data_IF_552974517931
#
_entry.id   IF_552974517931
#
_cell.length_a   1.000
_cell.length_b   1.000
_cell.length_c   1.000
_cell.angle_alpha   90.00
_cell.angle_beta   90.00
_cell.angle_gamma   90.00
#
_symmetry.space_group_name_H-M   'P 1'
#
loop_
_entity.id
_entity.type
_entity.pdbx_description
1 polymer ?
#
# COMPACT_ATOMS: atom_id res chain seq x y z
N UNK A 1 -23.32 11.74 -14.11
CA UNK A 1 -22.62 11.27 -13.01
C UNK A 1 -22.91 9.71 -13.54
N UNK A 2 -21.63 9.17 -13.82
CA UNK A 2 -22.25 7.38 -14.43
C UNK A 2 -22.94 6.61 -12.64
N UNK A 3 -23.24 5.38 -12.90
CA UNK A 3 -23.95 4.91 -12.22
C UNK A 3 -22.65 3.95 -11.03
N UNK A 4 -21.25 3.96 -11.68
CA UNK A 4 -20.35 3.65 -10.72
C UNK A 4 -19.91 4.60 -10.04
N UNK A 5 -20.07 6.28 -10.58
CA UNK A 5 -19.57 7.50 -10.14
C UNK A 5 -20.74 7.15 -8.07
N UNK A 6 -21.61 6.98 -8.96
CA UNK A 6 -22.75 7.58 -7.55
C UNK A 6 -22.78 6.31 -6.70
N UNK A 7 -21.91 5.40 -7.07
CA UNK A 7 -21.76 3.69 -6.15
C UNK A 7 -20.55 3.90 -5.27
N UNK A 8 -19.27 4.47 -5.92
CA UNK A 8 -18.39 4.88 -5.36
C UNK A 8 -18.37 5.90 -4.65
N UNK A 9 -19.09 6.77 -5.00
CA UNK A 9 -19.16 8.50 -3.93
C UNK A 9 -20.05 7.82 -2.66
N UNK A 10 -20.83 6.99 -2.80
CA UNK A 10 -21.90 6.52 -1.98
C UNK A 10 -21.21 5.63 -0.84
N UNK A 11 -19.71 4.84 -1.13
CA UNK A 11 -19.47 4.11 -0.35
C UNK A 11 -18.54 4.94 0.29
N UNK A 12 -17.96 5.60 -0.11
CA UNK A 12 -16.53 6.95 0.25
C UNK A 12 -16.80 8.23 1.39
N UNK A 13 -18.38 8.30 0.77
CA UNK A 13 -19.15 9.50 2.11
C UNK A 13 -19.77 8.95 2.92
N UNK A 14 -20.93 7.74 2.51
CA UNK A 14 -21.88 7.11 4.05
C UNK A 14 -21.08 5.82 4.75
N UNK A 15 -19.92 5.81 4.40
CA UNK A 15 -19.27 4.70 5.51
C UNK A 15 -18.13 5.36 5.76
N UNK A 16 -18.13 4.82 7.40
CA UNK A 16 -16.91 5.32 8.41
C UNK A 16 -15.76 4.66 7.74
N UNK A 17 -14.51 5.74 7.20
CA UNK A 17 -13.14 5.65 6.62
C UNK A 17 -12.09 5.97 7.17
N UNK A 18 -11.58 5.25 8.02
CA UNK A 18 -9.88 5.63 8.78
C UNK A 18 -9.02 6.37 8.09
N UNK A 19 -8.83 5.87 6.76
CA UNK A 19 -7.97 6.94 6.33
C UNK A 19 -8.66 8.10 5.97
N UNK A 20 -9.83 8.84 6.16
CA UNK A 20 -10.21 9.94 5.71
C UNK A 20 -10.32 10.91 6.80
N UNK A 21 -10.66 9.96 8.02
CA UNK A 21 -11.29 10.68 9.24
C UNK A 21 -10.79 10.93 10.19
N UNK A 22 -9.38 9.27 10.21
CA UNK A 22 -8.57 9.19 11.19
C UNK A 22 -9.26 8.03 12.46
N UNK A 23 -8.74 7.78 13.14
CA UNK A 23 -9.27 7.13 14.65
C UNK A 23 -8.87 7.03 15.67
N UNK A 24 -9.80 6.75 16.55
CA UNK A 24 -9.21 6.64 17.93
C UNK A 24 -9.17 5.18 18.34
N UNK A 25 -8.17 4.73 19.10
CA UNK A 25 -8.25 3.40 19.94
C UNK A 25 -9.63 3.06 20.55
N UNK A 26 -10.93 3.89 20.59
CA UNK A 26 -12.11 3.58 20.88
C UNK A 26 -13.00 3.18 19.55
N UNK A 27 -12.73 3.42 18.53
CA UNK A 27 -13.38 3.56 17.15
C UNK A 27 -12.49 2.46 16.28
N UNK A 28 -11.37 2.06 17.00
CA UNK A 28 -11.04 0.89 16.28
C UNK A 28 -11.37 -0.47 16.89
N UNK A 29 -12.38 -1.34 16.22
CA UNK A 29 -12.95 -2.35 16.26
C UNK A 29 -12.22 -3.82 16.70
N UNK A 30 -12.43 -4.42 17.90
CA UNK A 30 -11.72 -5.71 18.34
C UNK A 30 -12.11 -6.82 18.31
N UNK A 31 -12.76 -6.98 16.82
CA UNK A 31 -13.40 -8.28 16.45
C UNK A 31 -13.62 -7.90 15.08
N UNK A 32 -13.50 -9.47 14.64
CA UNK A 32 -14.17 -9.50 13.35
C UNK A 32 -15.92 -10.28 12.89
N UNK A 33 -16.61 -10.17 13.83
CA UNK A 33 -18.09 -10.76 13.88
C UNK A 33 -19.00 -9.62 12.60
N UNK A 34 -18.79 -8.57 12.64
CA UNK A 34 -19.13 -7.44 11.28
C UNK A 34 -18.84 -8.34 9.57
N UNK A 35 -17.57 -8.52 9.67
CA UNK A 35 -16.92 -9.16 8.32
C UNK A 35 -17.49 -10.31 9.00
N UNK A 36 -17.68 -11.27 9.50
CA UNK A 36 -17.98 -12.68 9.39
C UNK A 36 -19.16 -12.73 8.71
N UNK A 37 -20.43 -12.16 9.26
CA UNK A 37 -21.59 -11.82 9.02
C UNK A 37 -21.56 -11.20 7.20
N UNK A 38 -21.06 -10.26 7.52
CA UNK A 38 -21.19 -9.84 6.15
C UNK A 38 -20.70 -11.22 4.64
N UNK A 39 -19.56 -11.93 5.09
CA UNK A 39 -19.28 -12.59 4.17
C UNK A 39 -20.58 -13.61 4.41
N UNK A 40 -20.66 -13.87 5.63
CA UNK A 40 -22.23 -15.15 5.11
C UNK A 40 -23.27 -14.46 4.45
N UNK A 41 -23.80 -13.29 4.47
CA UNK A 41 -24.42 -12.58 3.53
C UNK A 41 -24.45 -12.44 2.15
N UNK A 42 -23.00 -13.05 1.70
CA UNK A 42 -22.12 -12.83 0.47
C UNK A 42 -21.77 -13.81 -0.06
N UNK A 43 -22.63 -15.46 0.73
CA UNK A 43 -22.36 -16.79 0.12
C UNK A 43 -20.79 -17.11 0.93
N UNK A 44 -20.07 -16.57 1.79
CA UNK A 44 -18.68 -16.81 1.94
C UNK A 44 -17.99 -16.82 1.13
N UNK A 45 -17.52 -15.81 -0.01
CA UNK A 45 -16.79 -15.77 -1.18
C UNK A 45 -15.25 -16.06 -1.33
N UNK A 46 -14.66 -15.77 -0.04
CA UNK A 46 -13.51 -15.87 0.27
C UNK A 46 -12.96 -17.68 0.27
N UNK A 47 -13.95 -18.05 0.74
CA UNK A 47 -13.81 -19.79 0.59
C UNK A 47 -13.88 -20.38 -0.85
N UNK A 48 -13.67 -19.74 -1.61
CA UNK A 48 -14.07 -20.31 -3.07
C UNK A 48 -12.85 -20.18 -4.24
N UNK A 49 -11.47 -20.33 -3.49
CA UNK A 49 -10.25 -20.42 -4.02
C UNK A 49 -9.22 -20.42 -2.67
N UNK A 50 -8.14 -20.56 -3.67
CA UNK A 50 -6.96 -20.50 -2.24
C UNK A 50 -6.08 -18.80 -2.49
N UNK A 51 -5.55 -18.99 -1.35
CA UNK A 51 -4.83 -17.46 -0.86
C UNK A 51 -3.72 -17.42 -0.48
N UNK A 52 -2.82 -16.56 -0.76
CA UNK A 52 -1.27 -15.68 0.45
C UNK A 52 -2.43 -14.64 0.95
N UNK A 53 -1.85 -14.39 2.19
CA UNK A 53 -2.24 -13.54 3.21
C UNK A 53 -0.64 -12.44 3.54
N UNK A 54 -0.99 -11.38 3.36
CA UNK A 54 -0.01 -10.55 3.20
C UNK A 54 -0.08 -9.31 4.69
N UNK A 55 0.75 -9.18 5.48
CA UNK A 55 0.58 -7.71 6.57
C UNK A 55 2.47 -7.90 6.42
N UNK A 56 2.76 -6.88 7.06
CA UNK A 56 3.69 -5.65 7.20
C UNK A 56 3.67 -4.15 7.63
N UNK A 57 4.72 -3.63 8.18
CA UNK A 57 4.35 -2.33 8.32
C UNK A 57 4.73 -1.38 6.80
N UNK A 58 5.69 -1.54 6.66
CA UNK A 58 6.02 -1.64 5.32
C UNK A 58 6.25 -2.54 3.64
N UNK A 59 6.22 -2.62 2.50
CA UNK A 59 6.44 -3.83 1.41
C UNK A 59 5.03 -4.36 1.06
N UNK A 60 4.05 -4.43 2.03
CA UNK A 60 2.60 -5.44 1.74
C UNK A 60 1.88 -5.22 0.11
N UNK A 61 1.68 -3.67 -0.21
CA UNK A 61 1.49 -3.69 -1.98
C UNK A 61 2.00 -3.81 -2.81
N UNK A 62 3.58 -3.85 -2.50
CA UNK A 62 4.92 -4.39 -3.02
C UNK A 62 4.59 -5.86 -3.62
N UNK A 63 4.90 -6.49 -2.46
CA UNK A 63 5.09 -7.77 -2.48
C UNK A 63 3.52 -8.44 -3.25
N UNK A 64 2.58 -7.98 -2.16
CA UNK A 64 1.29 -8.51 -3.29
C UNK A 64 1.63 -8.22 -4.75
N UNK A 65 1.99 -7.17 -5.12
CA UNK A 65 1.98 -7.01 -6.90
C UNK A 65 2.97 -7.89 -7.50
N UNK A 66 3.62 -8.04 -6.53
CA UNK A 66 4.94 -9.22 -7.32
C UNK A 66 4.70 -10.47 -6.80
N UNK A 67 4.03 -10.93 -5.76
CA UNK A 67 3.21 -12.56 -6.62
C UNK A 67 1.98 -12.26 -7.42
N UNK A 68 1.29 -11.46 -7.45
CA UNK A 68 0.84 -11.33 -8.74
C UNK A 68 1.11 -11.49 -9.55
N UNK A 69 1.71 -10.81 -10.07
CA UNK A 69 2.84 -10.45 -11.26
C UNK A 69 3.51 -12.06 -11.74
N UNK A 70 4.44 -12.92 -10.83
CA UNK A 70 4.67 -13.95 -10.87
C UNK A 70 3.90 -15.31 -11.21
N UNK A 71 2.73 -15.36 -10.67
CA UNK A 71 1.48 -16.30 -10.87
C UNK A 71 0.94 -15.83 -12.04
N UNK A 72 0.66 -14.83 -12.05
CA UNK A 72 -0.05 -14.25 -13.57
C UNK A 72 0.68 -14.82 -15.12
N UNK A 73 2.46 -14.88 -14.52
CA UNK A 73 3.33 -15.40 -16.02
C UNK A 73 3.62 -16.95 -15.63
N UNK A 74 2.63 -17.45 -14.82
CA UNK A 74 2.59 -18.95 -14.49
C UNK A 74 1.17 -19.54 -15.00
N UNK A 75 0.28 -18.34 -15.52
CA UNK A 75 -0.45 -19.13 -16.33
C UNK A 75 -2.23 -18.94 -15.20
N UNK A 76 -2.05 -18.45 -14.17
CA UNK A 76 -3.18 -18.44 -13.40
C UNK A 76 -3.75 -17.13 -13.23
N UNK A 77 -4.99 -16.82 -13.19
CA UNK A 77 -5.97 -15.74 -13.34
C UNK A 77 -5.79 -15.62 -11.61
N UNK A 78 -4.93 -14.50 -11.15
CA UNK A 78 -5.08 -14.14 -9.83
C UNK A 78 -5.79 -13.00 -9.68
N UNK A 79 -6.10 -13.04 -8.51
CA UNK A 79 -7.06 -11.68 -7.71
C UNK A 79 -6.24 -11.24 -6.45
N UNK A 80 -5.90 -9.90 -6.86
CA UNK A 80 -5.27 -8.79 -5.84
C UNK A 80 -6.41 -8.10 -4.56
N UNK A 81 -5.95 -8.28 -3.81
CA UNK A 81 -6.59 -7.53 -2.95
C UNK A 81 -5.31 -6.40 -2.58
N UNK A 82 -5.46 -5.36 -2.30
CA UNK A 82 -4.27 -4.04 -2.13
C UNK A 82 -5.12 -2.76 -0.90
N UNK A 83 -4.10 -2.27 -0.75
CA UNK A 83 -5.07 -1.19 0.50
C UNK A 83 -3.96 -0.01 0.36
N UNK A 84 -3.81 0.97 0.79
CA UNK A 84 -5.36 2.02 -0.02
C UNK A 84 -5.02 2.15 -1.43
N UNK A 85 -6.08 2.61 -2.60
CA UNK A 85 -6.27 2.94 -3.52
C UNK A 85 -5.42 3.94 -3.71
N UNK A 86 -4.85 4.63 -4.64
CA UNK A 86 -4.57 5.62 -5.22
C UNK A 86 -5.29 6.55 -6.20
N UNK A 87 -5.84 5.98 -7.50
CA UNK A 87 -7.23 7.22 -8.27
C UNK A 87 -8.05 6.10 -8.52
N UNK A 88 -8.08 5.02 -7.83
CA UNK A 88 -9.75 4.65 -8.34
C UNK A 88 -10.23 3.49 -7.21
N UNK A 89 -11.57 3.18 -6.85
CA UNK A 89 -11.90 2.31 -5.64
C UNK A 89 -11.21 0.79 -6.17
N UNK A 90 -11.61 0.70 -7.72
CA UNK A 90 -11.60 -0.78 -8.41
C UNK A 90 -10.05 -1.11 -8.19
N UNK A 91 -9.08 -0.75 -7.59
CA UNK A 91 -7.26 -0.68 -7.32
C UNK A 91 -7.19 -1.71 -6.20
N UNK A 92 -8.36 -1.88 -5.75
CA UNK A 92 -8.40 -2.36 -4.35
C UNK A 92 -8.93 -3.91 -4.59
N UNK A 93 -9.26 -4.43 -5.50
CA UNK A 93 -9.24 -5.75 -6.22
C UNK A 93 -9.19 -5.63 -7.74
N UNK A 94 -8.19 -6.23 -8.13
CA UNK A 94 -7.83 -6.21 -9.49
C UNK A 94 -8.28 -8.13 -10.10
N UNK A 95 -8.39 -8.42 -11.18
CA UNK A 95 -8.53 -9.81 -11.84
C UNK A 95 -7.39 -9.95 -12.57
N UNK A 96 -6.63 -10.63 -12.64
CA UNK A 96 -5.87 -10.78 -13.88
C UNK A 96 -4.42 -9.37 -14.11
N UNK A 97 -4.63 -8.59 -13.44
CA UNK A 97 -3.81 -7.05 -13.51
C UNK A 97 -4.89 -6.38 -13.92
N UNK A 98 -5.93 -6.44 -13.96
CA UNK A 98 -7.07 -5.37 -14.36
C UNK A 98 -8.62 -4.75 -13.77
N UNK A 99 -8.54 -3.77 -13.55
CA UNK A 99 -9.88 -3.21 -12.79
C UNK A 99 -10.95 -3.89 -12.95
N UNK A 100 -11.70 -4.21 -12.07
CA UNK A 100 -13.17 -4.80 -12.05
C UNK A 100 -13.90 -4.01 -13.18
N UNK A 101 -15.08 -4.33 -13.94
CA UNK A 101 -15.87 -3.36 -14.53
C UNK A 101 -16.37 -2.93 -13.81
N UNK A 102 -17.02 -1.29 -13.83
CA UNK A 102 -17.37 -0.41 -13.73
C UNK A 102 -19.27 -0.84 -13.39
N UNK A 103 -19.69 -1.43 -13.91
CA UNK A 103 -20.87 -2.27 -14.44
C UNK A 103 -20.97 -3.31 -12.59
N UNK A 104 -20.31 -3.52 -12.62
CA UNK A 104 -19.70 -4.44 -11.94
C UNK A 104 -19.91 -3.80 -9.98
N UNK A 105 -19.25 -3.17 -10.57
CA UNK A 105 -19.25 -2.51 -8.81
C UNK A 105 -20.55 -1.77 -8.54
N UNK A 106 -21.29 -0.91 -9.52
CA UNK A 106 -22.25 -0.17 -9.66
C UNK A 106 -23.48 -1.31 -8.84
N UNK A 107 -23.93 -2.71 -9.81
CA UNK A 107 -24.27 -3.92 -9.47
C UNK A 107 -24.37 -4.01 -8.03
N UNK A 108 -23.24 -4.92 -7.44
CA UNK A 108 -23.19 -5.06 -6.22
C UNK A 108 -23.53 -4.56 -5.09
N UNK A 109 -23.08 -2.50 -5.17
CA UNK A 109 -23.46 -1.79 -4.53
C UNK A 109 -24.93 -1.52 -4.24
N UNK A 110 -25.47 -1.93 -5.88
CA UNK A 110 -26.85 -1.91 -5.79
C UNK A 110 -27.71 -2.62 -5.27
N UNK A 111 -27.06 -3.94 -5.50
CA UNK A 111 -27.34 -5.20 -4.50
C UNK A 111 -27.59 -4.95 -2.96
N UNK A 112 -26.40 -4.68 -2.26
CA UNK A 112 -26.02 -4.78 -1.44
C UNK A 112 -26.21 -3.46 -0.49
N UNK A 113 -26.55 -2.67 -0.70
CA UNK A 113 -26.78 -1.32 -0.14
C UNK A 113 -27.11 -1.08 1.31
N UNK A 114 -28.30 -1.85 1.22
CA UNK A 114 -29.36 -2.56 2.66
C UNK A 114 -28.40 -3.49 3.52
N UNK A 115 -28.17 -4.37 3.02
CA UNK A 115 -26.90 -5.40 3.81
C UNK A 115 -25.90 -4.39 4.40
N UNK A 116 -25.26 -3.69 3.75
CA UNK A 116 -24.04 -2.59 4.33
C UNK A 116 -24.25 -1.67 5.04
N UNK A 117 -25.55 -1.29 5.18
CA UNK A 117 -26.20 -0.49 6.27
C UNK A 117 -26.41 -0.64 7.07
N UNK A 118 -27.47 -2.05 7.20
CA UNK A 118 -28.10 -2.54 8.40
C UNK A 118 -27.12 -3.06 9.31
N UNK A 119 -25.59 -3.96 8.72
CA UNK A 119 -24.78 -3.91 9.38
C UNK A 119 -24.06 -3.01 10.20
N UNK A 120 -24.24 -2.05 9.31
CA UNK A 120 -23.20 -0.40 9.77
C UNK A 120 -22.04 -1.05 9.73
N UNK A 121 -21.57 -1.44 8.41
CA UNK A 121 -19.57 -1.70 7.88
C UNK A 121 -19.27 -0.75 7.66
N UNK A 122 -17.72 -0.70 8.16
CA UNK A 122 -16.83 0.37 7.70
C UNK A 122 -16.71 -0.05 6.36
N UNK A 123 -15.91 1.36 5.48
CA UNK A 123 -15.58 1.16 4.26
C UNK A 123 -14.58 -0.08 4.09
N UNK A 124 -13.75 -0.14 4.95
CA UNK A 124 -13.14 -1.22 4.76
C UNK A 124 -13.64 -2.78 4.50
N UNK A 125 -14.52 -2.47 5.69
CA UNK A 125 -15.17 -4.00 5.57
C UNK A 125 -16.26 -4.54 4.52
N UNK A 126 -16.89 -3.25 3.87
CA UNK A 126 -17.24 -3.43 2.88
C UNK A 126 -16.43 -3.60 1.37
N UNK A 127 -15.40 -2.99 1.57
CA UNK A 127 -14.66 -3.11 0.65
C UNK A 127 -13.70 -4.59 0.53
N UNK A 128 -13.38 -4.95 1.14
CA UNK A 128 -12.73 -6.57 1.88
C UNK A 128 -13.83 -7.38 1.09
N UNK A 129 -15.58 -7.54 1.40
CA UNK A 129 -16.56 -8.19 0.67
C UNK A 129 -16.60 -8.12 -0.17
N UNK A 130 -16.23 -7.12 -1.18
CA UNK A 130 -16.54 -6.42 -2.73
C UNK A 130 -15.54 -7.09 -3.30
N UNK A 131 -13.86 -7.42 -2.59
CA UNK A 131 -13.09 -7.47 -3.21
C UNK A 131 -12.99 -9.40 -3.64
N UNK A 132 -13.53 -10.17 -2.06
CA UNK A 132 -13.44 -11.53 -2.28
C UNK A 132 -14.85 -12.08 -3.07
N UNK A 133 -15.92 -11.09 -2.95
CA UNK A 133 -17.13 -11.59 -4.18
C UNK A 133 -17.10 -11.21 -5.76
N UNK A 134 -15.68 -10.11 -6.15
CA UNK A 134 -14.97 -9.88 -6.80
C UNK A 134 -14.30 -11.18 -7.49
N UNK A 135 -13.87 -11.94 -6.72
CA UNK A 135 -12.38 -13.01 -7.17
C UNK A 135 -13.28 -14.15 -7.46
N UNK A 136 -14.55 -14.75 -6.46
CA UNK A 136 -15.11 -15.47 -6.89
C UNK A 136 -15.94 -15.59 -8.37
N UNK A 137 -16.86 -14.21 -8.32
CA UNK A 137 -17.25 -14.36 -10.11
C UNK A 137 -16.16 -14.00 -10.97
N UNK A 138 -15.27 -13.90 -10.48
CA UNK A 138 -14.11 -14.31 -11.77
C UNK A 138 -13.64 -15.12 -12.07
N UNK A 139 -14.21 -16.01 -10.82
CA UNK A 139 -13.20 -17.60 -10.82
C UNK A 139 -11.86 -17.63 -10.66
N UNK A 140 -11.55 -16.81 -10.25
CA UNK A 140 -9.68 -16.80 -9.63
C UNK A 140 -9.00 -17.80 -9.37
N UNK A 141 -7.92 -18.33 -10.06
CA UNK A 141 -7.40 -19.58 -9.40
C UNK A 141 -6.67 -19.08 -7.93
N UNK A 142 -6.06 -17.99 -7.74
CA UNK A 142 -5.54 -17.64 -6.39
C UNK A 142 -6.07 -15.84 -5.95
N UNK A 143 -6.05 -15.91 -4.71
CA UNK A 143 -6.04 -14.53 -4.36
C UNK A 143 -4.82 -14.35 -3.61
N UNK A 144 -4.25 -13.20 -4.18
CA UNK A 144 -3.29 -12.24 -3.02
C UNK A 144 -3.88 -11.76 -1.95
N UNK A 145 -4.03 -11.31 -0.73
CA UNK A 145 -4.73 -10.59 0.03
C UNK A 145 -3.80 -9.67 1.18
N UNK A 146 -3.91 -7.95 0.86
CA UNK A 146 -3.30 -7.30 1.35
C UNK A 146 -3.97 -7.21 3.11
N UNK A 147 -3.21 -7.02 3.87
CA UNK A 147 -3.76 -6.29 5.23
C UNK A 147 -4.03 -5.35 5.19
N UNK A 148 -4.99 -4.72 5.74
CA UNK A 148 -5.00 -2.96 5.66
C UNK A 148 -4.66 -2.52 7.02
N UNK A 149 -4.12 -3.09 7.95
CA UNK A 149 -3.67 -2.60 9.63
C UNK A 149 -3.54 -3.64 10.15
N UNK A 150 -2.83 -3.77 11.18
CA UNK A 150 -2.23 -4.67 12.14
C UNK A 150 -2.54 -6.45 11.31
N UNK A 151 -3.39 -6.90 11.94
CA UNK A 151 -3.63 -8.07 11.36
C UNK A 151 -3.85 -9.18 12.06
N UNK A 152 -4.19 -9.67 13.16
CA UNK A 152 -4.83 -10.19 13.80
C UNK A 152 -6.70 -9.67 13.51
N UNK A 153 -6.79 -8.64 13.72
CA UNK A 153 -8.34 -7.87 13.63
C UNK A 153 -8.24 -7.28 12.37
N UNK A 154 -7.66 -7.51 11.56
CA UNK A 154 -8.23 -6.70 10.41
C UNK A 154 -9.23 -7.68 9.81
N UNK A 155 -9.78 -6.83 8.64
CA UNK A 155 -11.05 -7.46 7.91
C UNK A 155 -10.46 -8.64 7.00
N UNK A 156 -9.02 -8.86 6.45
CA UNK A 156 -9.17 -10.17 5.71
C UNK A 156 -8.62 -10.91 6.32
N UNK A 157 -8.31 -11.00 7.56
CA UNK A 157 -8.02 -12.33 8.85
C UNK A 157 -9.41 -13.37 8.70
N UNK A 158 -10.38 -13.15 8.44
CA UNK A 158 -11.03 -14.15 7.92
C UNK A 158 -10.45 -15.28 7.25
N UNK A 159 -9.95 -15.07 6.66
CA UNK A 159 -9.00 -16.13 5.43
C UNK A 159 -8.20 -17.49 5.82
N UNK A 160 -8.09 -18.27 5.36
CA UNK A 160 -7.15 -19.49 5.53
C UNK A 160 -6.65 -19.71 3.94
N UNK A 161 -5.01 -19.76 4.62
CA UNK A 161 -3.90 -19.02 3.22
C UNK A 161 -3.19 -20.07 2.98
N UNK A 162 -2.65 -20.29 1.85
CA UNK A 162 -1.70 -21.22 1.57
C UNK A 162 0.18 -20.63 2.46
N UNK A 163 -0.02 -19.62 2.86
CA UNK A 163 0.99 -19.05 3.02
C UNK A 163 0.45 -17.73 3.85
N UNK A 164 1.07 -17.59 5.04
CA UNK A 164 1.23 -16.29 5.43
C UNK A 164 2.88 -15.42 5.14
N UNK A 165 2.16 -14.08 5.00
CA UNK A 165 3.51 -13.10 5.10
C UNK A 165 3.45 -11.55 5.62
N UNK A 166 4.76 -11.80 6.39
CA UNK A 166 5.08 -10.46 6.88
C UNK A 166 6.29 -9.92 6.40
N UNK A 167 5.94 -8.94 5.74
CA UNK A 167 6.99 -8.29 5.23
C UNK A 167 8.31 -7.25 5.72
N UNK A 168 7.66 -6.38 6.67
CA UNK A 168 8.62 -5.60 7.68
C UNK A 168 8.10 -5.51 8.70
N UNK A 169 8.78 -4.92 10.11
CA UNK A 169 8.24 -3.86 11.12
C UNK A 169 9.05 -3.02 11.50
N UNK A 170 7.94 -1.98 11.07
CA UNK A 170 8.52 -1.07 11.70
C UNK A 170 7.67 -0.29 13.13
N UNK A 171 7.51 1.00 13.44
CA UNK A 171 6.56 1.71 13.84
C UNK A 171 6.08 2.96 13.36
N UNK A 172 4.83 2.62 13.01
CA UNK A 172 3.68 2.68 12.67
C UNK A 172 2.07 2.54 13.26
N UNK A 173 1.34 3.44 13.06
CA UNK A 173 0.00 3.07 14.12
C UNK A 173 0.15 2.76 15.22
N UNK A 174 1.28 3.57 15.48
CA UNK A 174 1.58 2.75 17.40
C UNK A 174 0.16 3.06 18.39
N UNK A 175 -0.80 4.10 17.85
CA UNK A 175 -2.20 4.64 19.16
C UNK A 175 -3.03 3.39 19.09
N UNK A 176 -2.82 2.14 17.83
CA UNK A 176 -3.55 1.14 18.16
C UNK A 176 -2.98 -0.37 17.71
N UNK A 177 -1.54 -0.50 17.47
CA UNK A 177 -1.08 -1.61 17.51
C UNK A 177 0.00 -1.79 18.67
N UNK A 178 0.27 -0.46 19.38
CA UNK A 178 1.03 -0.39 20.26
C UNK A 178 2.85 0.48 19.94
N UNK A 179 3.39 0.65 20.98
CA UNK A 179 4.58 1.55 21.06
C UNK A 179 5.17 0.84 20.59
N UNK A 180 5.79 0.12 20.73
CA UNK A 180 6.95 -0.95 20.27
C UNK A 180 6.59 -1.74 19.03
N UNK A 181 8.04 -2.16 18.65
CA UNK A 181 7.98 -3.50 17.50
C UNK A 181 7.81 -4.30 17.69
N UNK A 182 7.48 -5.11 19.14
CA UNK A 182 7.52 -5.80 19.86
C UNK A 182 5.64 -6.47 19.13
N UNK A 183 5.24 -5.08 19.84
CA UNK A 183 3.54 -5.15 20.25
C UNK A 183 3.28 -5.25 18.99
N UNK A 184 4.03 -4.06 17.81
CA UNK A 184 3.60 -4.41 16.40
C UNK A 184 3.47 -5.85 15.66
N UNK A 185 4.81 -6.06 15.91
CA UNK A 185 4.94 -7.62 15.47
C UNK A 185 4.09 -8.56 16.09
N UNK A 186 3.38 -8.67 17.39
CA UNK A 186 2.23 -9.62 17.79
C UNK A 186 1.06 -9.40 17.27
N UNK A 187 0.44 -8.28 16.78
CA UNK A 187 -0.47 -7.65 16.10
C UNK A 187 -0.38 -8.44 14.50
N UNK A 188 0.33 -8.31 13.69
CA UNK A 188 0.86 -8.44 12.45
C UNK A 188 1.06 -10.19 12.57
N UNK A 189 1.98 -11.02 13.17
CA UNK A 189 1.71 -12.57 13.33
C UNK A 189 0.69 -12.98 13.89
N UNK A 190 -0.95 -12.10 14.17
CA UNK A 190 -2.20 -12.45 14.29
C UNK A 190 -2.39 -13.08 13.30
N UNK A 191 -1.86 -13.16 11.84
CA UNK A 191 -2.44 -13.71 10.60
C UNK A 191 -1.64 -15.26 10.48
N UNK A 192 -0.72 -15.38 11.30
CA UNK A 192 -0.04 -16.42 11.39
C UNK A 192 -1.24 -17.92 11.60
N UNK A 193 -1.82 -18.82 10.58
CA UNK A 193 -2.43 -19.87 11.12
C UNK A 193 -1.79 -21.46 11.06
N UNK A 194 -2.74 -22.02 12.44
CA UNK A 194 -2.48 -23.41 12.35
C UNK A 194 -1.58 -24.12 11.15
N UNK A 195 -0.63 -24.90 11.09
CA UNK A 195 -0.18 -25.55 10.09
C UNK A 195 0.22 -24.97 8.58
N UNK A 196 -0.13 -23.87 8.40
CA UNK A 196 0.39 -22.96 7.75
C UNK A 196 1.65 -22.02 7.61
N UNK A 197 2.66 -22.26 6.61
CA UNK A 197 3.75 -22.00 6.44
C UNK A 197 3.99 -20.23 6.67
N UNK A 198 4.84 -19.45 7.50
CA UNK A 198 5.02 -18.14 7.63
C UNK A 198 6.25 -17.56 7.11
N UNK A 199 6.35 -16.71 5.82
CA UNK A 199 7.00 -15.97 5.31
C UNK A 199 7.83 -14.53 6.03
N UNK A 200 8.91 -14.82 6.59
CA UNK A 200 9.14 -13.17 7.71
C UNK A 200 10.29 -12.42 6.80
N UNK A 201 9.95 -10.99 6.07
CA UNK A 201 10.92 -10.70 5.07
C UNK A 201 12.37 -9.72 6.10
N UNK A 202 11.47 -9.25 7.13
CA UNK A 202 12.56 -8.35 7.81
C UNK A 202 12.55 -8.71 9.47
N UNK A 203 13.77 -8.87 9.77
CA UNK A 203 13.83 -9.35 11.69
C UNK A 203 15.04 -9.50 12.03
N UNK A 204 15.07 -9.44 13.17
CA UNK A 204 16.19 -9.06 14.20
C UNK A 204 16.11 -9.85 15.69
N UNK A 205 16.90 -9.58 16.76
CA UNK A 205 16.66 -10.07 17.79
C UNK A 205 15.86 -9.01 18.58
N UNK A 206 15.37 -8.21 18.25
CA UNK A 206 13.86 -7.57 19.00
C UNK A 206 12.91 -8.53 18.69
N UNK A 207 11.96 -8.58 17.53
CA UNK A 207 10.96 -9.10 17.27
C UNK A 207 10.99 -10.70 16.56
N UNK A 208 12.29 -11.81 16.37
CA UNK A 208 12.28 -12.80 15.93
C UNK A 208 11.58 -13.47 17.12
N UNK A 209 11.71 -13.18 18.36
CA UNK A 209 11.50 -14.46 19.27
C UNK A 209 9.56 -14.51 18.96
N UNK A 210 9.03 -13.05 19.05
CA UNK A 210 7.83 -12.93 18.56
C UNK A 210 6.73 -13.81 17.44
N UNK A 211 7.64 -13.86 16.27
CA UNK A 211 7.51 -14.71 15.36
C UNK A 211 7.14 -16.23 15.77
N UNK A 212 8.59 -16.91 16.07
CA UNK A 212 8.90 -18.02 16.98
C UNK A 212 8.06 -18.85 17.75
N UNK A 213 7.38 -18.00 18.43
CA UNK A 213 6.83 -18.08 19.71
C UNK A 213 5.35 -18.63 19.07
N UNK A 214 4.72 -17.93 18.06
CA UNK A 214 3.57 -17.70 17.40
C UNK A 214 3.72 -18.75 16.55
N UNK A 215 4.14 -18.80 15.77
CA UNK A 215 4.89 -19.99 15.01
C UNK A 215 4.82 -21.45 15.56
N UNK A 216 5.57 -21.36 16.33
CA UNK A 216 5.57 -23.26 17.07
C UNK A 216 4.20 -22.87 17.81
N UNK A 217 3.26 -22.14 18.40
CA UNK A 217 2.01 -22.24 18.63
C UNK A 217 0.89 -22.97 18.04
N UNK A 218 1.20 -22.40 16.42
CA UNK A 218 0.15 -23.03 15.59
C UNK A 218 0.83 -23.52 14.72
N UNK A 219 2.11 -24.73 14.94
CA UNK A 219 2.95 -25.89 14.43
C UNK A 219 3.07 -25.30 12.81
N UNK A 220 3.69 -23.93 12.63
CA UNK A 220 3.87 -23.62 11.71
C UNK A 220 5.09 -23.03 11.30
N UNK A 221 5.53 -23.67 10.15
CA UNK A 221 6.91 -23.63 9.59
C UNK A 221 7.02 -22.16 9.28
N UNK A 222 8.23 -21.59 10.27
CA UNK A 222 8.98 -20.40 10.03
C UNK A 222 10.27 -20.16 9.51
N UNK A 223 10.43 -19.58 8.22
CA UNK A 223 11.09 -18.80 7.07
C UNK A 223 11.09 -17.77 6.93
N UNK A 224 12.48 -17.07 7.57
CA UNK A 224 13.04 -15.65 7.87
C UNK A 224 13.86 -15.80 6.54
N UNK A 225 13.36 -14.73 5.82
CA UNK A 225 14.70 -13.89 4.58
C UNK A 225 15.36 -13.69 5.08
N UNK A 226 16.72 -13.69 4.70
CA UNK A 226 17.92 -12.96 4.81
C UNK A 226 18.60 -12.23 3.37
N UNK A 227 19.33 -11.23 3.67
CA UNK A 227 19.97 -10.78 2.27
C UNK A 227 20.92 -11.48 1.60
N UNK A 228 20.98 -13.01 2.06
CA UNK A 228 21.79 -13.36 1.27
C UNK A 228 20.75 -14.51 0.45
N UNK A 229 19.75 -14.34 0.55
CA UNK A 229 18.42 -14.75 0.00
C UNK A 229 18.51 -14.56 -1.79
N UNK A 230 18.65 -15.29 -2.84
CA UNK A 230 18.40 -15.29 -4.37
C UNK A 230 17.25 -13.75 -3.88
N UNK A 231 18.01 -12.99 -5.38
CA UNK A 231 17.30 -12.31 -5.66
C UNK A 231 16.96 -12.29 -7.56
N UNK A 232 15.95 -11.66 -7.82
CA UNK A 232 16.00 -11.09 -9.35
C UNK A 232 15.53 -9.56 -9.58
N UNK A 233 16.24 -9.03 -10.42
CA UNK A 233 15.63 -7.57 -11.24
C UNK A 233 14.10 -7.94 -10.78
N UNK A 234 13.55 -6.74 -10.49
CA UNK A 234 11.66 -6.11 -10.83
C UNK A 234 12.03 -4.85 -11.74
N UNK A 235 11.13 -4.25 -12.50
CA UNK A 235 10.82 -2.97 -13.07
C UNK A 235 10.53 -2.08 -12.03
N UNK A 236 10.36 -2.90 -10.71
CA UNK A 236 10.03 -1.53 -9.70
C UNK A 236 11.29 -0.79 -8.96
N UNK A 237 11.70 0.46 -8.99
CA UNK A 237 13.25 1.55 -9.09
C UNK A 237 13.62 1.11 -7.68
N UNK A 238 12.86 1.54 -6.21
CA UNK A 238 12.87 1.86 -5.33
C UNK A 238 13.88 0.31 -4.75
N UNK A 239 14.77 1.31 -3.96
CA UNK A 239 15.87 0.23 -3.73
C UNK A 239 15.46 -0.87 -2.79
N UNK A 240 14.57 -0.41 -2.30
CA UNK A 240 14.08 -1.45 -0.93
C UNK A 240 13.29 -2.60 -1.54
N UNK A 241 13.03 -2.58 -2.94
CA UNK A 241 11.98 -3.75 -3.75
C UNK A 241 12.59 -4.80 -3.42
N UNK A 242 14.18 -4.74 -3.94
CA UNK A 242 15.05 -6.03 -3.65
C UNK A 242 14.81 -6.93 -2.54
N UNK A 243 14.42 -6.08 -1.14
CA UNK A 243 13.77 -7.13 -0.01
C UNK A 243 12.68 -7.86 -0.23
N UNK A 244 11.81 -6.86 -0.69
CA UNK A 244 10.32 -7.26 -1.47
C UNK A 244 9.82 -8.11 -2.38
N UNK A 245 11.18 -8.58 -3.45
CA UNK A 245 11.41 -9.35 -4.31
C UNK A 245 11.85 -10.21 -3.51
N UNK A 246 13.39 -10.44 -2.65
CA UNK A 246 13.08 -11.68 -2.05
C UNK A 246 12.13 -12.48 -0.96
N UNK A 247 11.06 -11.69 -0.18
CA UNK A 247 9.97 -12.06 0.21
C UNK A 247 8.96 -12.74 -0.62
N UNK A 248 8.71 -12.36 -1.50
CA UNK A 248 7.97 -13.20 -2.81
C UNK A 248 8.64 -14.03 -3.41
N UNK A 249 9.67 -14.34 -3.70
CA UNK A 249 10.41 -15.41 -4.56
C UNK A 249 10.69 -16.36 -2.79
N UNK A 250 10.76 -15.96 -1.91
CA UNK A 250 10.59 -17.06 -0.62
C UNK A 250 9.33 -17.34 -0.42
N UNK A 251 8.39 -16.75 -0.56
CA UNK A 251 6.56 -16.93 -0.36
C UNK A 251 6.51 -18.04 -1.81
N UNK A 252 7.14 -18.10 -2.96
CA UNK A 252 6.38 -19.19 -4.03
C UNK A 252 6.95 -19.66 -3.62
N UNK A 253 7.85 -20.22 -3.02
CA UNK A 253 8.80 -21.29 -2.87
C UNK A 253 7.75 -22.36 -1.72
N UNK A 254 7.11 -21.54 -0.54
CA UNK A 254 6.66 -22.55 0.41
C UNK A 254 4.89 -22.26 0.40
N UNK A 255 4.33 -21.47 -0.91
CA UNK A 255 3.21 -21.63 -0.51
C UNK A 255 2.28 -23.11 -1.56
N UNK A 256 3.08 -23.99 -2.20
CA UNK A 256 2.83 -25.10 -2.66
C UNK A 256 2.56 -25.13 -3.55
N UNK A 257 2.31 -23.96 -4.95
CA UNK A 257 2.28 -23.89 -6.01
C UNK A 257 2.98 -23.67 -6.84
N UNK A 258 3.58 -24.92 -7.69
CA UNK A 258 4.23 -25.37 -8.39
C UNK A 258 4.50 -23.61 -9.90
N UNK A 259 5.93 -22.96 -9.80
CA UNK A 259 6.09 -21.76 -10.35
C UNK A 259 7.89 -22.17 -10.70
N UNK A 260 8.25 -22.13 -12.15
CA UNK A 260 9.46 -21.85 -12.84
C UNK A 260 10.59 -20.84 -12.48
N UNK A 261 11.41 -21.05 -12.19
CA UNK A 261 12.33 -19.66 -12.33
C UNK A 261 12.18 -19.08 -13.32
N UNK A 262 12.28 -19.40 -14.67
CA UNK A 262 12.06 -18.15 -15.62
C UNK A 262 10.55 -17.62 -15.36
N UNK A 263 9.17 -17.92 -15.24
CA UNK A 263 8.33 -17.45 -14.90
C UNK A 263 8.69 -16.21 -13.62
N UNK A 264 9.01 -16.75 -12.51
CA UNK A 264 9.44 -15.62 -11.48
C UNK A 264 10.06 -14.41 -11.73
N UNK A 265 11.26 -14.91 -12.90
CA UNK A 265 12.27 -13.84 -13.36
C UNK A 265 11.08 -12.88 -13.93
N UNK A 266 10.24 -13.30 -14.94
CA UNK A 266 9.33 -12.74 -16.29
C UNK A 266 8.47 -11.99 -15.49
N UNK A 267 7.68 -12.66 -14.25
CA UNK A 267 6.70 -11.63 -13.48
C UNK A 267 7.55 -10.42 -12.33
N UNK A 268 8.52 -10.56 -12.06
CA UNK A 268 9.27 -9.82 -11.29
C UNK A 268 9.84 -9.02 -11.98
N UNK A 269 10.33 -8.87 -13.70
CA UNK A 269 10.59 -7.93 -14.31
C UNK A 269 9.48 -6.66 -15.18
N UNK A 270 7.94 -7.13 -14.79
CA UNK A 270 6.50 -6.54 -15.35
C UNK A 270 5.83 -6.55 -14.26
N UNK A 271 6.37 -6.02 -12.43
CA UNK A 271 5.16 -6.21 -11.86
C UNK A 271 3.97 -5.06 -12.30
N UNK A 272 4.94 -3.90 -12.57
CA UNK A 272 4.23 -2.37 -12.85
C UNK A 272 2.73 -2.82 -13.82
N UNK A 273 3.60 -3.55 -14.85
CA UNK A 273 2.66 -3.43 -16.29
C UNK A 273 1.64 -4.45 -16.12
N UNK A 274 2.46 -5.57 -15.75
CA UNK A 274 1.34 -6.68 -15.34
C UNK A 274 -0.24 -6.80 -14.08
N UNK A 275 0.22 -5.92 -13.07
CA UNK A 275 -0.60 -5.58 -12.00
C UNK A 275 -0.90 -3.59 -11.77
N UNK A 276 -0.23 -2.95 -12.34
CA UNK A 276 -0.75 -0.84 -12.76
C UNK A 276 -0.69 -0.81 -11.41
N UNK A 277 0.56 -1.13 -10.49
CA UNK A 277 1.15 -0.88 -9.06
C UNK A 277 2.01 0.57 -9.62
N UNK A 278 1.21 1.62 -9.03
CA UNK A 278 1.84 2.79 -9.09
C UNK A 278 2.48 3.25 -7.56
N UNK A 279 2.70 4.90 -7.72
CA UNK A 279 3.51 5.50 -6.14
C UNK A 279 4.56 4.98 -5.78
N UNK A 280 5.34 3.87 -5.93
CA UNK A 280 6.59 3.35 -5.28
C UNK A 280 7.77 3.32 -5.79
N UNK A 281 8.56 4.64 -5.77
CA UNK A 281 9.37 5.10 -6.45
C UNK A 281 9.26 5.03 -7.99
N UNK A 282 7.69 5.64 -8.22
CA UNK A 282 7.05 5.76 -9.49
C UNK A 282 7.71 6.87 -10.25
N UNK A 283 8.42 6.69 -10.87
CA UNK A 283 9.34 7.88 -11.58
C UNK A 283 8.15 8.24 -12.97
N UNK A 284 8.20 9.52 -13.08
CA UNK A 284 6.46 10.42 -13.33
C UNK A 284 6.91 10.85 -14.73
N UNK A 285 8.21 11.74 -15.04
CA UNK A 285 9.09 12.20 -15.72
C UNK A 285 10.61 11.72 -15.36
N UNK A 286 11.30 11.90 -16.88
CA UNK A 286 12.59 12.02 -16.98
C UNK A 286 13.36 13.08 -16.74
N UNK A 287 13.01 13.94 -17.56
CA UNK A 287 13.45 15.09 -18.12
C UNK A 287 12.69 16.23 -17.78
N UNK A 288 12.55 17.15 -16.42
CA UNK A 288 12.76 16.90 -15.20
C UNK A 288 12.41 15.48 -14.73
N UNK A 289 13.89 15.07 -14.23
CA UNK A 289 13.57 14.11 -13.32
C UNK A 289 12.31 14.31 -12.20
N UNK A 290 11.13 13.56 -12.06
CA UNK A 290 9.91 13.48 -11.05
C UNK A 290 9.64 12.13 -10.83
N UNK A 291 9.63 12.05 -8.87
CA UNK A 291 9.73 10.61 -8.80
C UNK A 291 8.30 10.80 -7.63
N UNK A 292 7.94 9.57 -7.69
CA UNK A 292 6.65 10.11 -6.11
C UNK A 292 6.83 8.47 -5.78
N UNK A 293 6.82 8.84 -4.35
CA UNK A 293 6.99 7.63 -3.12
C UNK A 293 5.90 7.98 -2.45
N UNK A 294 5.32 6.52 -1.90
CA UNK A 294 3.76 7.09 -0.98
C UNK A 294 4.49 6.79 0.18
N UNK A 295 6.07 6.77 0.70
CA UNK A 295 6.87 6.30 2.33
C UNK A 295 6.37 7.69 2.92
N UNK A 296 5.62 7.02 4.27
CA UNK A 296 5.58 8.30 5.32
C UNK A 296 5.22 7.93 6.91
N UNK A 297 6.25 6.79 6.84
CA UNK A 297 6.83 6.96 8.06
C UNK A 297 7.76 6.43 8.02
N UNK A 298 8.71 6.64 9.36
CA UNK A 298 10.47 6.56 9.00
C UNK A 298 11.03 5.26 8.59
N UNK A 299 10.49 4.38 9.04
CA UNK A 299 10.98 3.16 8.44
C UNK A 299 10.64 3.05 6.65
N UNK A 300 10.14 3.71 6.40
CA UNK A 300 9.94 3.60 4.63
C UNK A 300 10.51 4.95 4.02
N UNK A 301 10.60 6.40 4.94
CA UNK A 301 10.76 7.25 4.98
C UNK A 301 12.65 7.36 4.75
N UNK A 302 13.25 6.80 5.37
CA UNK A 302 14.56 6.82 5.54
C UNK A 302 15.38 6.29 4.28
N UNK A 303 15.13 5.03 3.80
CA UNK A 303 15.36 4.58 2.01
C UNK A 303 15.17 5.02 1.36
N UNK A 304 13.62 5.70 1.14
CA UNK A 304 13.59 6.51 0.16
C UNK A 304 14.51 7.88 0.00
N UNK A 305 15.21 8.18 0.85
CA UNK A 305 15.62 9.41 1.06
C UNK A 305 17.34 9.46 0.65
N UNK A 306 17.57 8.26 1.43
CA UNK A 306 18.81 7.96 1.02
C UNK A 306 19.06 7.38 -0.59
N UNK A 307 17.93 6.73 -1.20
CA UNK A 307 18.14 6.59 -2.85
C UNK A 307 17.54 8.16 -3.42
N UNK A 308 16.68 8.59 -2.91
CA UNK A 308 16.59 10.29 -3.26
C UNK A 308 18.23 10.88 -3.59
N UNK A 309 18.72 10.60 -2.67
CA UNK A 309 20.50 11.95 -2.91
C UNK A 309 21.12 11.53 -3.62
N UNK A 310 21.38 9.93 -3.27
CA UNK A 310 22.19 9.21 -4.39
C UNK A 310 21.66 9.79 -6.48
N UNK A 311 20.06 9.63 -6.47
CA UNK A 311 19.85 9.90 -7.77
C UNK A 311 19.84 11.18 -8.33
N UNK A 312 19.25 12.24 -7.34
CA UNK A 312 19.39 13.24 -7.58
C UNK A 312 21.24 13.86 -7.88
N UNK A 313 21.75 13.60 -6.97
CA UNK A 313 23.23 13.72 -7.09
C UNK A 313 22.95 15.68 -6.89
N UNK A 314 24.24 15.96 -7.86
CA UNK A 314 24.21 17.48 -7.61
C UNK A 314 23.28 18.42 -8.56
N UNK A 315 22.07 17.73 -8.87
CA UNK A 315 20.94 18.40 -9.64
C UNK A 315 20.30 19.25 -8.55
N UNK A 316 20.39 20.68 -8.86
CA UNK A 316 19.19 21.48 -8.45
C UNK A 316 17.77 20.49 -8.26
N UNK A 317 17.26 20.41 -7.12
CA UNK A 317 16.37 19.75 -6.21
C UNK A 317 15.44 20.38 -5.82
N UNK A 318 14.14 19.97 -5.74
CA UNK A 318 12.88 19.98 -5.27
C UNK A 318 11.93 18.73 -4.27
N UNK A 319 11.21 19.54 -3.51
CA UNK A 319 10.32 18.14 -3.20
C UNK A 319 9.15 18.90 -2.87
N UNK A 320 8.31 18.15 -3.13
CA UNK A 320 6.83 18.86 -2.93
C UNK A 320 6.68 17.50 -2.16
N UNK A 321 5.80 17.96 -1.07
CA UNK A 321 5.88 17.87 0.04
C UNK A 321 4.38 17.92 0.51
N UNK A 322 3.21 16.80 0.92
CA UNK A 322 2.21 17.37 1.71
C UNK A 322 2.26 15.62 2.70
N UNK A 323 1.35 16.35 4.29
CA UNK A 323 1.74 15.34 5.06
C UNK A 323 0.08 15.47 6.23
N UNK A 324 -0.18 14.50 6.48
CA UNK A 324 -1.28 14.04 7.80
C UNK A 324 -1.16 14.84 8.55
N UNK A 325 -2.25 14.96 9.58
CA UNK A 325 -2.01 15.75 10.88
C UNK A 325 -1.70 14.55 11.99
N UNK A 326 -2.12 13.41 11.96
CA UNK A 326 -1.82 12.03 12.75
C UNK A 326 -0.73 11.90 12.69
N UNK A 327 0.42 12.25 12.56
CA UNK A 327 1.51 11.73 12.02
C UNK A 327 2.86 12.13 12.64
N UNK A 328 3.74 11.24 13.65
CA UNK A 328 4.94 11.83 14.48
C UNK A 328 6.00 12.30 12.73
N UNK A 329 6.07 13.55 12.73
CA UNK A 329 6.93 14.29 11.28
C UNK A 329 8.15 14.14 11.87
N UNK A 330 8.80 14.28 13.25
CA UNK A 330 10.21 14.34 13.76
C UNK A 330 11.38 14.17 12.84
N UNK A 331 10.92 12.84 12.37
CA UNK A 331 12.30 11.87 11.62
C UNK A 331 12.34 12.38 10.28
N UNK A 332 10.74 12.39 10.02
CA UNK A 332 10.79 12.90 8.46
C UNK A 332 11.52 14.87 8.39
N UNK A 333 11.37 15.26 9.19
CA UNK A 333 11.88 16.53 8.58
C UNK A 333 13.23 16.64 9.16
N UNK A 334 14.11 15.83 9.91
CA UNK A 334 15.13 16.15 10.24
C UNK A 334 16.15 15.47 9.07
N UNK A 335 15.32 14.24 8.11
CA UNK A 335 15.83 13.82 7.06
C UNK A 335 15.83 13.86 5.71
N UNK A 336 14.99 15.28 5.58
CA UNK A 336 14.75 15.97 4.45
C UNK A 336 16.51 17.12 4.08
N UNK A 337 16.47 16.73 2.70
CA UNK A 337 18.18 17.58 2.78
C UNK A 337 17.55 19.15 2.72
N UNK A 338 18.72 19.64 3.21
CA UNK A 338 18.56 20.75 3.68
C UNK A 338 19.34 21.69 2.10
N UNK A 339 19.68 21.33 1.23
CA UNK A 339 20.01 21.78 -0.22
C UNK A 339 18.90 21.70 -1.15
N UNK A 340 17.91 21.22 -0.96
CA UNK A 340 16.36 21.18 -1.44
C UNK A 340 15.50 22.36 -1.21
N UNK A 341 14.88 22.97 -2.00
CA UNK A 341 13.93 23.65 -1.75
C UNK A 341 12.49 22.69 -1.73
N UNK A 342 11.51 23.27 -0.83
CA UNK A 342 10.11 22.32 -0.06
C UNK A 342 9.17 22.99 -0.62
N UNK A 343 7.84 22.88 -1.35
CA UNK A 343 7.09 23.12 -2.61
C UNK A 343 6.05 22.22 -1.28
N UNK A 344 5.38 23.24 -0.05
CA UNK A 344 4.44 22.14 0.83
C UNK A 344 3.34 22.54 0.27
N UNK A 345 2.20 21.55 0.15
CA UNK A 345 1.13 21.61 -0.35
C UNK A 345 0.22 20.51 0.63
N UNK A 346 -1.36 20.88 0.63
CA UNK A 346 -2.24 20.30 1.44
C UNK A 346 -2.74 19.22 0.66
N UNK A 347 -2.62 17.86 0.95
CA UNK A 347 -3.13 16.90 0.73
C UNK A 347 -4.98 16.93 0.08
N UNK A 348 -5.30 16.69 -0.45
CA UNK A 348 -7.11 16.95 -1.05
C UNK A 348 -7.51 15.22 0.23
N UNK A 349 -6.95 15.63 1.43
CA UNK A 349 -8.46 15.14 2.23
C UNK A 349 -8.65 15.50 3.23
N UNK A 350 -9.92 15.09 4.26
CA UNK A 350 -10.27 15.98 5.41
C UNK A 350 -8.86 16.18 6.80
N UNK A 351 -8.03 15.06 6.78
CA UNK A 351 -7.49 14.69 7.45
C UNK A 351 -6.30 15.61 7.24
N UNK A 352 -6.30 15.94 6.06
CA UNK A 352 -4.75 16.88 5.77
C UNK A 352 -3.94 17.81 6.95
N UNK A 353 -3.06 18.27 7.13
CA UNK A 353 -2.19 18.96 7.93
C UNK A 353 -2.74 20.30 7.12
N UNK A 354 -3.13 21.11 7.49
CA UNK A 354 -3.33 22.34 7.04
C UNK A 354 -1.78 23.12 6.79
N UNK A 355 -2.21 23.87 5.46
CA UNK A 355 -1.25 24.27 4.58
C UNK A 355 -0.33 25.33 5.40
N UNK A 356 -0.70 26.51 6.23
CA UNK A 356 0.20 27.21 7.01
C UNK A 356 0.43 26.61 8.51
N UNK A 357 0.16 25.03 8.94
CA UNK A 357 1.10 24.68 10.22
C UNK A 357 2.09 23.77 9.61
N UNK A 358 1.92 23.25 8.14
CA UNK A 358 2.70 22.56 7.51
C UNK A 358 3.98 23.94 6.86
N UNK A 359 3.76 24.65 6.47
CA UNK A 359 4.61 25.45 6.15
C UNK A 359 5.55 26.13 7.11
N UNK A 360 4.39 26.41 7.96
CA UNK A 360 5.78 27.01 9.66
C UNK A 360 6.71 26.14 10.23
N UNK A 361 6.03 24.45 10.36
CA UNK A 361 7.02 23.22 10.81
C UNK A 361 8.44 23.05 9.42
N UNK A 362 8.16 22.74 8.70
CA UNK A 362 9.40 22.90 7.37
C UNK A 362 9.75 24.22 7.73
N UNK A 363 9.53 25.35 7.85
CA UNK A 363 10.51 26.82 8.44
C UNK A 363 10.85 26.85 9.57
N UNK A 364 10.44 26.24 10.76
CA UNK A 364 11.41 25.91 11.73
C UNK A 364 12.41 24.96 11.97
N UNK A 365 12.02 24.09 11.02
CA UNK A 365 12.81 23.34 10.58
C UNK A 365 14.25 23.43 10.12
N UNK A 366 14.23 24.89 9.86
CA UNK A 366 15.25 25.46 8.64
C UNK A 366 15.27 25.16 7.26
N UNK A 367 14.17 25.10 7.16
CA UNK A 367 14.00 24.40 5.45
C UNK A 367 13.79 25.33 4.24
N UNK A 368 13.72 25.91 3.57
CA UNK A 368 13.50 26.93 2.18
C UNK A 368 12.11 25.98 1.57
N UNK A 369 10.84 27.13 1.50
CA UNK A 369 9.50 26.43 1.66
C UNK A 369 8.72 27.54 0.99
N UNK A 370 8.36 27.00 -0.06
CA UNK A 370 7.11 27.58 -0.74
C UNK A 370 5.67 27.04 -0.93
N UNK A 371 4.88 27.92 -0.40
CA UNK A 371 3.41 27.10 0.06
C UNK A 371 2.68 27.43 -1.62
N UNK A 372 1.96 26.28 -2.04
CA UNK A 372 1.19 25.69 -2.89
C UNK A 372 0.08 24.88 -2.60
N UNK A 373 -1.09 25.86 -3.42
CA UNK A 373 -2.11 25.02 -2.96
C UNK A 373 -2.97 23.76 -3.19
N UNK A 374 -2.12 22.88 -3.82
CA UNK A 374 -2.63 21.65 -4.44
C UNK A 374 -0.64 21.17 -5.14
N UNK A 375 -0.49 20.00 -5.27
CA UNK A 375 0.26 18.69 -5.36
C UNK A 375 0.82 19.08 -7.31
N UNK A 376 -0.33 19.63 -7.97
CA UNK A 376 -0.10 20.00 -9.54
C UNK A 376 0.76 21.15 -9.65
N UNK A 377 -0.07 22.25 -8.89
CA UNK A 377 0.78 23.59 -8.90
C UNK A 377 1.86 23.43 -8.59
N UNK A 378 2.79 22.95 -7.18
CA UNK A 378 3.67 22.85 -6.67
C UNK A 378 4.64 22.07 -7.95
N UNK A 379 4.37 20.86 -8.68
CA UNK A 379 5.11 20.60 -9.52
C UNK A 379 5.36 21.30 -10.50
N UNK A 380 4.82 22.12 -11.27
CA UNK A 380 4.45 22.96 -12.34
C UNK A 380 4.97 24.22 -12.15
N UNK A 381 4.96 24.91 -10.59
CA UNK A 381 5.68 25.65 -10.19
C UNK A 381 7.53 25.53 -10.12
N UNK A 382 7.67 24.20 -9.37
CA UNK A 382 9.24 23.75 -9.58
C UNK A 382 9.68 23.61 -10.87
N UNK A 383 9.24 22.87 -11.81
CA UNK A 383 9.03 22.93 -13.01
C UNK A 383 9.58 24.17 -13.68
N UNK A 384 8.98 25.09 -13.58
CA UNK A 384 8.98 26.10 -14.47
C UNK A 384 10.34 27.40 -13.54
N UNK A 385 10.81 26.85 -12.61
CA UNK A 385 11.70 27.52 -11.66
C UNK A 385 13.12 26.64 -12.16
N UNK A 386 12.83 25.83 -13.24
CA UNK A 386 14.40 25.09 -13.70
C UNK A 386 14.62 24.14 -12.44
N UNK A 387 14.15 23.38 -11.64
CA UNK A 387 14.39 22.22 -10.95
C UNK A 387 14.40 21.10 -12.04
N UNK A 388 15.88 20.33 -11.65
CA UNK A 388 15.97 19.71 -12.87
C UNK A 388 15.91 18.27 -12.11
N UNK A 389 15.38 17.96 -10.65
CA UNK A 389 15.04 16.66 -9.88
C UNK A 389 13.92 17.27 -9.14
N UNK A 390 12.66 16.56 -8.88
CA UNK A 390 11.90 16.77 -8.45
C UNK A 390 11.56 15.37 -7.49
N UNK A 391 10.94 15.05 -6.36
CA UNK A 391 10.60 14.72 -5.65
C UNK A 391 9.36 14.71 -4.74
N UNK A 392 7.86 14.11 -5.07
CA UNK A 392 6.68 13.90 -4.97
C UNK A 392 6.86 13.02 -3.68
N UNK A 393 6.08 13.39 -2.05
CA UNK A 393 5.83 12.76 -1.02
C UNK A 393 5.73 13.18 -0.01
N UNK A 394 5.69 12.52 1.05
CA UNK A 394 5.54 12.81 2.63
C UNK A 394 3.65 11.73 2.77
N UNK A 395 3.38 11.43 1.93
CA UNK A 395 2.02 10.86 2.35
C UNK A 395 1.41 9.93 1.03
N UNK A 396 0.68 9.12 0.87
CA UNK A 396 -0.13 8.32 -0.21
C UNK A 396 -1.01 9.11 -0.90
N UNK A 397 -1.44 10.55 -0.05
CA UNK A 397 -2.44 11.36 -0.59
C UNK A 397 -1.89 12.41 -1.85
N UNK A 398 -1.07 13.16 -0.94
CA UNK A 398 0.01 13.86 -1.89
C UNK A 398 0.50 13.10 -3.45
N UNK A 399 0.68 11.79 -3.17
CA UNK A 399 1.13 11.32 -4.11
C UNK A 399 -0.11 10.24 -5.29
N UNK A 400 -1.30 10.18 -4.44
CA UNK A 400 -2.25 10.30 -5.57
C UNK A 400 -2.80 11.75 -6.31
N UNK A 401 -2.89 12.81 -5.43
CA UNK A 401 -3.19 14.11 -5.83
C UNK A 401 -2.23 14.10 -7.62
N UNK A 402 -0.68 14.20 -7.39
CA UNK A 402 0.47 14.09 -8.54
C UNK A 402 -0.19 13.49 -9.48
N UNK A 403 -0.36 11.68 -9.15
CA UNK A 403 -0.68 11.03 -9.65
C UNK A 403 -2.47 11.27 -10.80
N UNK A 404 -2.86 11.92 -10.40
CA UNK A 404 -4.48 12.40 -10.74
C UNK A 404 -4.11 13.53 -11.81
N UNK A 405 -3.07 14.81 -11.21
CA UNK A 405 -2.65 16.07 -11.66
C UNK A 405 -2.04 15.14 -13.31
N UNK A 406 -1.15 14.07 -13.33
CA UNK A 406 -0.37 13.56 -14.71
C UNK A 406 -1.52 13.31 -15.41
N UNK A 407 -2.46 12.44 -15.03
CA UNK A 407 -3.27 11.99 -15.67
C UNK A 407 -4.54 12.81 -16.42
N UNK A 408 -4.70 13.80 -15.52
CA UNK A 408 -6.03 14.84 -15.80
C UNK A 408 -5.30 15.78 -17.00
N UNK A 409 -3.69 15.99 -17.28
CA UNK A 409 -3.15 16.51 -18.20
C UNK A 409 -2.80 18.13 -17.50
N UNK A 410 -2.86 18.28 -16.17
CA UNK A 410 -2.92 19.67 -15.14
C UNK A 410 -1.63 19.57 -15.11
N UNK A 411 -0.78 18.70 -14.97
CA UNK A 411 1.02 18.76 -15.08
C UNK A 411 1.58 18.29 -16.78
N UNK A 412 1.85 19.70 -17.07
CA UNK A 412 1.80 19.27 -18.94
C UNK A 412 3.67 18.41 -18.96
N UNK A 413 3.68 17.38 -19.73
CA UNK A 413 5.36 16.97 -19.61
C UNK A 413 5.39 17.77 -20.78
N UNK A 414 7.11 17.93 -20.44
CA UNK A 414 7.60 19.00 -21.36
C UNK A 414 7.48 18.09 -22.93
N UNK A 415 7.39 18.00 -24.14
CA UNK A 415 7.22 17.48 -24.97
C UNK A 415 8.86 17.71 -25.38
N UNK A 416 9.99 16.68 -25.19
CA UNK A 416 11.33 17.03 -25.87
C UNK A 416 11.01 16.93 -26.88
N UNK A 417 10.84 18.07 -27.93
CA UNK A 417 11.32 17.78 -29.90
C UNK A 417 12.82 17.51 -29.79
#
# INVERSE_FOLDING_TARGET
MSRFDEASNWLVQRLPMFQRQGGTPATYRMDLDKTRQWLQVLGNPHQAYPCIHVAGTNGKGSTCHMLASIYQEAGLVVGLHTSPHMLDLRERFRVGGRLMPEAWVADFVEAHRRDIEDLELSFFEATVGMAFAAFRDARVDLAIVEVGMGGRLDSTNVVMPLASVITSIGLDHTAFLGPDRSSIAREKAGIIKPTVPVVVGEWDAEILPVFQEIALANNSQLHCVSSQNRVFLTDLQGDYQAQNARVAIQTVAVAGIPVLEHQIRRGLSKVAANTGLRGRWDVLEKRPLVVADSAHNSHGWIPAMLQWNRIRGSKRAAMVLGVVSDKDLTELLQTIPKDCVIFGCEPSIPRALELTAWVALLRDAGLQVRACLSAAEAINQAKAEGFQAIYVGGSSFVVADALAAYRDGLVSKRNHS
#
